data_IF_981896618774
#
_entry.id   IF_981896618774
#
_cell.length_a   1.000
_cell.length_b   1.000
_cell.length_c   1.000
_cell.angle_alpha   90.00
_cell.angle_beta   90.00
_cell.angle_gamma   90.00
#
_symmetry.space_group_name_H-M   'P 1'
#
loop_
_entity.id
_entity.type
_entity.pdbx_description
1 polymer ?
#
# COMPACT_ATOMS: atom_id res chain seq x y z
N UNK A 1 8.33 5.51 15.23
CA UNK A 1 7.66 6.97 14.90
C UNK A 1 7.05 6.57 13.52
N UNK A 2 5.65 7.21 12.93
CA UNK A 2 5.47 7.02 11.46
C UNK A 2 6.51 8.15 10.77
N UNK A 3 6.52 7.87 9.41
CA UNK A 3 7.81 8.27 8.69
C UNK A 3 6.84 9.58 8.02
N UNK A 4 7.51 10.50 7.93
CA UNK A 4 6.73 11.84 7.50
C UNK A 4 7.41 12.29 6.53
N UNK A 5 6.86 13.01 5.27
CA UNK A 5 7.62 13.74 4.53
C UNK A 5 6.84 14.76 3.59
N UNK A 6 7.34 16.08 3.66
CA UNK A 6 6.74 17.44 3.38
C UNK A 6 7.93 17.58 2.04
N UNK A 7 6.60 18.76 1.45
CA UNK A 7 7.37 19.45 0.07
C UNK A 7 8.27 20.08 0.74
N UNK A 8 9.75 19.54 -0.27
CA UNK A 8 10.55 20.56 0.05
C UNK A 8 11.66 19.37 0.82
N UNK A 9 11.38 18.23 1.73
CA UNK A 9 12.10 17.34 2.35
C UNK A 9 13.26 16.38 1.36
N UNK A 10 13.97 16.33 1.69
CA UNK A 10 14.74 15.08 1.37
C UNK A 10 13.88 13.90 1.01
N UNK A 11 14.36 13.26 -0.40
CA UNK A 11 13.14 12.31 -0.57
C UNK A 11 11.51 12.53 -0.82
N UNK A 12 11.41 13.56 -0.97
CA UNK A 12 10.10 14.25 -1.26
C UNK A 12 9.80 13.51 -2.78
N UNK A 13 10.69 13.71 -3.86
CA UNK A 13 10.74 13.58 -5.48
C UNK A 13 10.28 12.06 -5.26
N UNK A 14 10.74 11.10 -4.64
CA UNK A 14 10.77 9.87 -4.61
C UNK A 14 9.69 9.22 -4.52
N UNK A 15 8.97 10.02 -3.00
CA UNK A 15 7.72 10.22 -2.57
C UNK A 15 6.51 10.24 -3.36
N UNK A 16 7.09 11.06 -4.24
CA UNK A 16 5.80 11.50 -4.90
C UNK A 16 5.39 10.91 -6.43
N UNK A 17 6.76 9.62 -6.79
CA UNK A 17 6.84 8.75 -8.10
C UNK A 17 5.61 7.45 -7.55
N UNK A 18 5.29 7.34 -8.21
CA UNK A 18 4.40 6.14 -8.66
C UNK A 18 5.01 5.11 -9.25
N UNK A 19 4.28 3.88 -9.64
CA UNK A 19 4.66 2.68 -10.84
C UNK A 19 4.40 3.53 -12.10
N UNK A 20 3.70 4.21 -12.12
CA UNK A 20 3.02 5.18 -13.08
C UNK A 20 4.38 6.80 -12.50
N UNK A 21 5.84 6.70 -13.40
CA UNK A 21 6.41 7.64 -12.92
C UNK A 21 5.43 9.05 -13.86
N UNK A 22 4.49 9.46 -14.90
CA UNK A 22 3.82 10.49 -14.85
C UNK A 22 2.54 10.80 -13.39
N UNK A 23 3.54 11.59 -13.04
CA UNK A 23 2.18 12.39 -11.74
C UNK A 23 2.70 14.19 -11.81
N UNK A 24 1.44 14.48 -12.24
CA UNK A 24 1.82 16.21 -12.20
C UNK A 24 0.53 16.46 -10.68
N UNK A 25 1.06 15.65 -9.39
CA UNK A 25 0.02 16.03 -8.42
C UNK A 25 1.54 16.15 -7.56
N UNK A 26 1.19 17.48 -6.55
CA UNK A 26 1.88 17.95 -5.52
C UNK A 26 1.46 18.10 -4.14
N UNK A 27 1.34 16.64 -3.44
CA UNK A 27 1.19 16.73 -1.98
C UNK A 27 1.99 17.87 -1.43
N UNK A 28 1.15 17.97 -0.10
CA UNK A 28 1.94 18.83 0.91
C UNK A 28 2.83 17.64 1.70
N UNK A 29 1.85 17.01 1.93
CA UNK A 29 2.55 15.54 2.57
C UNK A 29 2.46 14.39 2.44
N UNK A 30 3.36 13.64 2.35
CA UNK A 30 3.08 12.04 2.87
C UNK A 30 3.06 11.78 4.50
N UNK A 31 2.38 10.95 4.51
CA UNK A 31 2.33 10.31 5.82
C UNK A 31 2.31 8.90 5.45
N UNK A 32 3.95 8.08 5.86
CA UNK A 32 3.91 6.90 5.82
C UNK A 32 3.55 5.90 7.28
N UNK A 33 1.98 5.47 7.03
CA UNK A 33 1.88 4.83 7.88
C UNK A 33 2.34 3.53 8.60
N UNK A 34 2.63 3.20 9.97
CA UNK A 34 3.18 1.79 10.21
C UNK A 34 2.29 1.02 11.22
N UNK A 35 1.09 1.92 11.95
CA UNK A 35 -0.23 1.59 12.13
C UNK A 35 -1.20 1.77 12.46
N UNK A 36 -2.10 1.12 12.37
CA UNK A 36 -3.49 2.25 12.68
C UNK A 36 -3.85 3.59 12.87
N UNK A 37 -2.66 3.48 14.49
CA UNK A 37 -3.31 5.07 14.82
C UNK A 37 -3.12 6.04 14.22
N UNK A 38 -1.39 5.84 13.03
CA UNK A 38 -1.08 6.98 12.44
C UNK A 38 -2.28 7.49 11.48
N UNK A 39 -2.71 6.26 10.61
CA UNK A 39 -4.03 6.52 9.92
C UNK A 39 -4.73 7.53 10.18
N UNK A 40 -5.31 6.95 11.81
CA UNK A 40 -6.00 7.68 11.90
C UNK A 40 -5.84 9.17 12.62
N UNK A 41 -4.89 9.10 12.93
CA UNK A 41 -3.79 10.98 13.46
C UNK A 41 -4.13 11.33 12.30
N UNK A 42 -3.64 11.05 11.20
CA UNK A 42 -3.42 11.65 9.51
C UNK A 42 -4.72 11.96 9.46
N UNK A 43 -6.17 11.59 9.23
CA UNK A 43 -7.41 11.08 8.84
C UNK A 43 -8.18 12.72 9.94
N UNK A 44 -7.65 12.63 11.43
CA UNK A 44 -7.96 13.73 12.23
C UNK A 44 -8.05 14.53 12.21
N UNK A 45 -6.37 15.27 11.49
CA UNK A 45 -6.13 16.14 11.43
C UNK A 45 -6.06 16.76 10.33
N UNK A 46 -6.52 16.12 9.09
CA UNK A 46 -7.18 16.29 7.81
C UNK A 46 -8.45 17.01 8.12
N UNK A 47 -9.35 16.20 8.75
CA UNK A 47 -10.88 16.98 8.75
C UNK A 47 -10.72 18.20 9.80
N UNK A 48 -10.14 18.45 10.62
CA UNK A 48 -9.98 19.40 11.69
C UNK A 48 -9.31 20.63 10.66
N UNK A 49 -8.54 20.67 9.76
CA UNK A 49 -7.84 21.29 8.90
C UNK A 49 -8.24 20.96 7.24
N UNK A 50 -9.23 21.11 7.23
CA UNK A 50 -10.22 20.67 5.86
C UNK A 50 -9.11 20.74 4.80
N UNK A 51 -8.31 19.83 5.28
CA UNK A 51 -7.05 19.37 4.12
C UNK A 51 -7.65 18.01 3.29
N UNK A 52 -7.38 17.97 1.85
CA UNK A 52 -8.03 16.66 1.36
C UNK A 52 -6.81 15.81 1.39
N UNK A 53 -7.12 14.32 1.90
CA UNK A 53 -6.94 13.21 1.56
C UNK A 53 -6.77 12.57 0.58
N UNK A 54 -5.76 11.10 0.17
CA UNK A 54 -6.29 10.21 -0.31
C UNK A 54 -4.94 8.87 0.29
N UNK A 55 -5.63 8.03 0.06
CA UNK A 55 -5.03 6.62 0.36
C UNK A 55 -4.24 6.12 -0.69
N UNK A 56 -2.95 5.91 -0.04
CA UNK A 56 -2.16 4.74 -1.21
C UNK A 56 -1.31 3.52 -0.68
N UNK A 57 -1.35 2.56 -1.58
CA UNK A 57 -0.97 1.11 -0.86
C UNK A 57 0.36 1.01 -2.27
N UNK A 58 -0.03 0.02 -2.97
CA UNK A 58 0.81 -0.85 -4.05
C UNK A 58 1.29 0.17 -5.47
N UNK A 59 0.18 1.19 -5.32
CA UNK A 59 0.76 2.87 -6.41
C UNK A 59 0.60 1.72 -7.63
N UNK A 60 -0.07 0.86 -8.01
CA UNK A 60 -0.38 0.14 -9.27
C UNK A 60 -2.14 1.23 -9.99
N UNK A 61 -2.46 1.99 -9.55
CA UNK A 61 -3.48 2.75 -9.61
C UNK A 61 -3.19 3.24 -11.27
N UNK A 62 -3.48 2.68 -12.85
CA UNK A 62 -3.34 3.90 -13.64
C UNK A 62 -4.54 5.13 -13.61
N UNK A 63 -5.18 5.04 -12.49
CA UNK A 63 -5.74 6.26 -12.50
C UNK A 63 -4.80 7.66 -12.14
N UNK A 64 -4.72 8.67 -12.68
CA UNK A 64 -3.99 10.07 -12.12
C UNK A 64 -4.42 10.25 -11.09
N UNK A 65 -5.89 10.66 -10.68
CA UNK A 65 -6.53 10.86 -9.51
C UNK A 65 -6.34 10.42 -8.09
N UNK A 66 -6.30 8.90 -8.40
CA UNK A 66 -6.45 7.96 -6.82
C UNK A 66 -5.95 7.91 -6.07
N UNK A 67 -4.41 7.86 -6.45
CA UNK A 67 -3.54 7.72 -5.67
C UNK A 67 -2.07 9.16 -5.02
N UNK A 68 -2.95 10.18 -5.43
CA UNK A 68 -2.30 11.36 -5.41
C UNK A 68 -3.37 12.72 -4.99
N UNK A 69 -2.82 13.65 -4.38
CA UNK A 69 -3.48 14.68 -4.55
C UNK A 69 -2.88 15.93 -4.10
N UNK A 70 -3.09 17.31 -4.98
CA UNK A 70 -2.45 18.54 -4.91
C UNK A 70 -2.36 19.19 -3.81
N UNK A 71 -1.65 20.14 -2.87
CA UNK A 71 -2.15 20.35 -1.98
C UNK A 71 -2.72 19.55 -0.62
N UNK A 72 -2.83 18.16 -1.10
CA UNK A 72 -3.55 17.56 -0.05
C UNK A 72 -2.46 16.59 0.99
N UNK A 73 -2.95 15.76 1.66
CA UNK A 73 -2.33 14.57 2.45
C UNK A 73 -2.41 13.28 1.81
N UNK A 74 -1.64 12.72 1.60
CA UNK A 74 -1.25 11.61 0.77
C UNK A 74 -0.83 10.53 2.20
N UNK A 75 -1.87 9.33 2.65
CA UNK A 75 -1.72 8.49 3.76
C UNK A 75 -1.17 6.99 2.78
N UNK A 76 -0.11 6.86 3.11
CA UNK A 76 0.62 6.08 2.71
C UNK A 76 1.16 4.65 3.52
N UNK A 77 0.25 3.31 3.24
CA UNK A 77 -0.04 2.01 4.31
C UNK A 77 1.19 1.46 4.05
N UNK A 78 1.87 1.64 3.20
CA UNK A 78 3.17 0.86 2.38
C UNK A 78 3.81 0.01 3.92
N UNK A 79 4.34 0.48 4.60
CA UNK A 79 4.72 0.02 5.62
C UNK A 79 4.10 -0.70 6.68
N UNK A 80 2.86 -0.99 6.59
CA UNK A 80 1.73 -1.50 7.30
C UNK A 80 1.65 -2.89 6.58
N UNK A 81 3.04 -3.97 6.93
CA UNK A 81 3.25 -5.38 6.06
C UNK A 81 3.04 -6.11 6.99
N UNK A 82 2.41 -6.11 8.14
CA UNK A 82 1.95 -7.37 9.30
C UNK A 82 0.96 -8.50 8.73
N UNK A 83 1.61 -9.77 8.98
CA UNK A 83 0.46 -10.93 8.27
C UNK A 83 0.32 -11.81 9.59
N UNK A 84 -1.36 -12.11 9.89
CA UNK A 84 -1.31 -13.07 11.12
C UNK A 84 -2.09 -14.18 10.62
N UNK A 85 -1.62 -15.84 10.60
CA UNK A 85 -2.29 -16.61 10.01
C UNK A 85 -3.02 -17.33 10.87
N UNK A 86 -4.18 -17.86 11.28
CA UNK A 86 -5.20 -18.55 11.28
C UNK A 86 -5.12 -20.19 11.35
N UNK A 87 -4.51 -20.77 11.58
CA UNK A 87 -4.59 -22.26 10.79
C UNK A 87 -6.26 -22.98 11.46
N UNK A 88 -6.61 -22.86 12.63
CA UNK A 88 -7.75 -23.29 13.35
C UNK A 88 -9.13 -22.84 12.23
N UNK A 89 -9.07 -21.82 11.47
CA UNK A 89 -10.23 -21.15 11.01
C UNK A 89 -9.56 -20.82 9.22
N UNK A 90 -8.58 -21.31 9.00
CA UNK A 90 -8.26 -21.39 7.61
C UNK A 90 -8.17 -19.53 7.04
N UNK A 91 -7.55 -18.77 7.73
CA UNK A 91 -7.63 -17.53 7.06
C UNK A 91 -6.46 -16.65 7.61
N UNK A 92 -5.70 -16.23 7.25
CA UNK A 92 -4.88 -15.02 6.71
C UNK A 92 -5.28 -13.48 6.72
N UNK A 93 -4.93 -12.77 7.45
CA UNK A 93 -5.15 -11.60 7.94
C UNK A 93 -3.56 -10.78 7.69
N UNK A 94 -3.95 -9.99 6.55
CA UNK A 94 -3.03 -9.26 5.50
C UNK A 94 -2.99 -7.68 6.05
N UNK A 95 -1.55 -7.16 6.16
CA UNK A 95 -1.72 -5.80 6.34
C UNK A 95 -1.64 -5.23 4.79
N UNK A 96 -2.33 -3.90 4.77
CA UNK A 96 -2.47 -3.12 3.68
C UNK A 96 -1.50 -2.68 2.68
N UNK A 97 0.05 -2.91 3.31
CA UNK A 97 0.67 -2.14 2.38
C UNK A 97 1.64 -3.86 2.06
N UNK A 98 0.91 -4.74 2.37
CA UNK A 98 2.05 -6.18 1.36
C UNK A 98 1.97 -6.15 0.08
N UNK A 99 2.91 -5.77 -0.57
CA UNK A 99 2.51 -5.92 -1.99
C UNK A 99 2.34 -7.44 -2.27
N UNK A 100 1.84 -7.91 -3.84
CA UNK A 100 0.76 -8.64 -3.64
C UNK A 100 2.37 -9.88 -4.02
N UNK A 101 3.49 -9.65 -4.75
CA UNK A 101 4.46 -11.08 -4.62
C UNK A 101 4.63 -11.36 -3.40
N UNK A 102 5.16 -10.24 -2.03
CA UNK A 102 5.88 -10.45 -1.07
C UNK A 102 4.68 -11.52 -0.37
N UNK A 103 3.29 -11.51 -0.45
CA UNK A 103 2.46 -11.86 -0.09
C UNK A 103 2.51 -13.06 -0.21
N UNK A 104 2.40 -13.97 -1.51
CA UNK A 104 2.23 -15.13 -2.48
C UNK A 104 3.77 -15.69 -2.15
N UNK A 105 4.98 -14.95 -2.03
CA UNK A 105 5.95 -15.74 -1.29
C UNK A 105 6.11 -16.02 -0.05
N UNK A 106 5.60 -15.36 0.68
CA UNK A 106 5.19 -15.57 2.42
C UNK A 106 4.38 -16.62 2.43
N UNK A 107 3.17 -17.22 1.65
CA UNK A 107 2.24 -18.13 1.42
C UNK A 107 2.66 -19.20 1.19
N UNK A 108 3.31 -18.93 0.08
CA UNK A 108 4.18 -20.07 -0.41
C UNK A 108 5.10 -21.39 0.20
N UNK A 109 5.67 -20.47 1.31
CA UNK A 109 6.35 -21.06 1.54
C UNK A 109 6.26 -21.37 3.55
N UNK A 110 4.50 -21.46 3.80
CA UNK A 110 3.88 -21.81 4.44
C UNK A 110 3.19 -23.07 3.96
N UNK A 111 3.00 -23.40 2.80
CA UNK A 111 2.00 -24.68 1.81
C UNK A 111 0.71 -23.76 2.18
N UNK A 112 0.59 -22.80 1.61
CA UNK A 112 -0.58 -22.01 0.98
C UNK A 112 -0.50 -21.47 0.16
N UNK A 113 -1.67 -21.66 -0.79
CA UNK A 113 -1.95 -21.26 -1.85
C UNK A 113 -3.04 -20.16 -2.11
N UNK A 114 -2.99 -18.61 -2.89
CA UNK A 114 -3.37 -17.92 -3.59
C UNK A 114 -3.08 -17.76 -4.82
N UNK A 115 -4.88 -17.89 -5.00
CA UNK A 115 -5.05 -18.13 -6.38
C UNK A 115 -4.91 -16.91 -7.59
N UNK A 116 -4.75 -15.99 -7.14
CA UNK A 116 -4.78 -14.59 -8.26
C UNK A 116 -4.11 -13.43 -7.76
N UNK A 117 -2.98 -13.07 -8.57
CA UNK A 117 -3.27 -11.51 -9.16
C UNK A 117 -3.08 -11.17 -10.20
N UNK A 118 -3.46 -12.00 -10.95
CA UNK A 118 -3.77 -12.51 -12.60
C UNK A 118 -3.34 -13.63 -12.54
N UNK A 119 -4.54 -14.56 -13.13
CA UNK A 119 -4.17 -16.28 -13.33
C UNK A 119 -4.15 -16.55 -14.76
N UNK A 120 -2.57 -16.63 -15.20
CA UNK A 120 -2.20 -17.67 -16.45
C UNK A 120 -1.58 -19.04 -15.94
N UNK A 121 -2.25 -20.11 -16.25
CA UNK A 121 -2.38 -21.62 -16.09
C UNK A 121 -1.72 -22.12 -17.06
N UNK A 122 -0.18 -22.52 -16.95
CA UNK A 122 0.19 -23.35 -18.03
C UNK A 122 0.69 -24.77 -16.97
N UNK A 123 0.09 -25.36 -17.71
CA UNK A 123 0.04 -27.32 -17.62
C UNK A 123 1.52 -27.92 -17.43
N UNK A 124 1.72 -28.89 -16.31
CA UNK A 124 2.38 -30.08 -16.95
C UNK A 124 1.61 -31.12 -16.14
N UNK A 125 1.13 -31.89 -17.46
CA UNK A 125 0.31 -33.01 -17.50
C UNK A 125 0.74 -34.20 -16.26
N UNK A 126 -0.19 -35.20 -15.57
CA UNK A 126 0.39 -35.54 -14.51
C UNK A 126 -0.09 -37.32 -15.58
N UNK A 127 0.56 -38.25 -15.77
CA UNK A 127 0.84 -39.27 -16.27
C UNK A 127 2.01 -40.16 -15.47
N UNK A 128 2.54 -41.69 -15.53
CA UNK A 128 0.82 -42.29 -15.44
C UNK A 128 0.60 -42.66 -14.00
#
# INVERSE_FOLDING_TARGET
MERVIFKGDQGYETARKNWDPHTDKYPKVFVFAQKTQDVANAIKWANENKVPIRARSGRHSLEVNLSQVTGGIVIDVSEMKKIKLNKKSGTVVVGTGRQWGELHTCLLGKDIWLHSAIALRLESEASP
#
